data_IF_326318247939
#
_entry.id   IF_326318247939
#
_cell.length_a   1.000
_cell.length_b   1.000
_cell.length_c   1.000
_cell.angle_alpha   90.00
_cell.angle_beta   90.00
_cell.angle_gamma   90.00
#
_symmetry.space_group_name_H-M   'P 1'
#
loop_
_entity.id
_entity.type
_entity.pdbx_description
1 polymer ?
#
# COMPACT_ATOMS: atom_id res chain seq x y z
N UNK A 1 9.98 -7.23 -1.98
CA UNK A 1 9.14 -8.34 -1.27
C UNK A 1 9.14 -9.44 -1.05
N UNK A 2 9.17 -9.21 0.54
CA UNK A 2 9.54 -10.47 0.91
C UNK A 2 8.08 -10.59 2.15
N UNK A 3 8.34 -11.55 3.15
CA UNK A 3 7.82 -11.96 4.08
C UNK A 3 7.85 -11.66 5.55
N UNK A 4 7.46 -11.73 6.46
CA UNK A 4 7.83 -10.60 7.83
C UNK A 4 9.01 -11.70 8.61
N UNK A 5 9.87 -12.61 8.05
CA UNK A 5 11.49 -13.08 7.78
C UNK A 5 12.09 -13.22 7.66
N UNK A 6 11.51 -12.00 6.07
CA UNK A 6 12.89 -11.35 5.49
C UNK A 6 12.99 -12.37 4.13
N UNK A 7 11.55 -13.47 3.98
CA UNK A 7 12.22 -14.55 2.95
C UNK A 7 11.24 -13.76 1.59
N UNK A 8 11.69 -14.12 0.50
CA UNK A 8 10.82 -13.29 -0.75
C UNK A 8 9.16 -14.29 -0.52
N UNK A 9 8.05 -13.45 -0.41
CA UNK A 9 6.75 -13.82 -0.80
C UNK A 9 6.26 -13.97 -1.76
N UNK A 10 5.47 -14.43 -1.83
CA UNK A 10 4.79 -15.24 -3.43
C UNK A 10 3.28 -13.87 -3.36
N UNK A 11 4.12 -13.33 -4.35
CA UNK A 11 2.96 -12.53 -5.04
C UNK A 11 3.25 -11.96 -6.38
N UNK A 12 2.97 -12.89 -7.06
CA UNK A 12 3.32 -12.90 -8.68
C UNK A 12 2.46 -11.94 -9.39
N UNK A 13 3.41 -10.79 -9.84
CA UNK A 13 2.96 -9.70 -10.94
C UNK A 13 3.01 -8.27 -10.31
N UNK A 14 2.57 -8.74 -8.42
CA UNK A 14 2.30 -7.12 -7.99
C UNK A 14 2.98 -6.19 -8.00
N UNK A 15 4.44 -6.80 -8.02
CA UNK A 15 5.44 -4.93 -8.45
C UNK A 15 5.81 -4.95 -9.76
N UNK A 16 5.18 -5.99 -10.83
CA UNK A 16 4.87 -5.11 -11.69
C UNK A 16 3.66 -4.11 -12.41
N UNK A 17 2.18 -4.71 -11.82
CA UNK A 17 1.15 -4.51 -12.05
C UNK A 17 1.38 -2.88 -11.32
N UNK A 18 1.27 -2.59 -10.11
CA UNK A 18 1.98 -1.34 -9.30
C UNK A 18 2.71 -0.22 -9.64
N UNK A 19 4.16 -0.82 -10.61
CA UNK A 19 5.19 -0.04 -11.13
C UNK A 19 4.15 -0.10 -12.59
N UNK A 20 3.09 -0.60 -12.89
CA UNK A 20 2.18 0.27 -14.11
C UNK A 20 1.31 0.96 -14.14
N UNK A 21 0.64 1.10 -13.14
CA UNK A 21 -0.20 1.86 -12.59
C UNK A 21 -0.01 3.37 -11.70
N UNK A 22 1.12 2.81 -11.11
CA UNK A 22 1.67 3.99 -9.98
C UNK A 22 1.84 5.52 -10.82
N UNK A 23 1.53 6.56 -10.43
CA UNK A 23 1.36 7.59 -10.98
C UNK A 23 2.85 8.39 -11.30
N UNK A 24 2.79 9.35 -12.34
CA UNK A 24 3.99 9.62 -12.86
C UNK A 24 4.91 10.41 -11.66
N UNK A 25 4.53 10.86 -10.72
CA UNK A 25 5.40 11.58 -9.50
C UNK A 25 5.62 10.63 -8.41
N UNK A 26 5.07 9.80 -8.76
CA UNK A 26 6.06 8.17 -8.23
C UNK A 26 7.28 7.76 -8.69
N UNK A 27 7.97 8.45 -8.48
CA UNK A 27 9.87 8.10 -8.48
C UNK A 27 10.77 7.43 -7.10
N UNK A 28 10.66 6.24 -7.95
CA UNK A 28 12.01 5.54 -6.11
C UNK A 28 11.33 4.27 -6.27
N UNK A 29 12.06 4.03 -4.99
CA UNK A 29 11.58 2.81 -4.50
C UNK A 29 10.71 2.31 -3.48
N UNK A 30 9.49 1.90 -3.43
CA UNK A 30 8.83 0.99 -2.16
C UNK A 30 9.17 -0.41 -2.14
N UNK A 31 9.50 -0.73 -0.80
CA UNK A 31 9.06 -1.98 -0.32
C UNK A 31 8.56 -2.27 0.19
N UNK A 32 7.83 -3.97 -0.20
CA UNK A 32 6.47 -4.31 0.30
C UNK A 32 7.13 -5.30 1.03
N UNK A 33 6.37 -5.69 2.35
CA UNK A 33 6.77 -6.55 3.24
C UNK A 33 5.05 -7.44 3.67
N UNK A 34 5.26 -8.33 3.14
CA UNK A 34 3.75 -9.18 3.80
C UNK A 34 4.33 -9.93 5.16
N UNK A 35 3.13 -9.38 6.07
CA UNK A 35 3.65 -9.88 7.32
C UNK A 35 2.58 -10.25 8.06
N UNK A 36 2.61 -11.48 9.17
CA UNK A 36 1.23 -11.21 9.64
C UNK A 36 0.29 -10.66 10.75
N UNK A 37 -0.79 -10.43 10.62
CA UNK A 37 -1.88 -9.84 11.96
C UNK A 37 -0.94 -9.17 12.45
N UNK A 38 -0.49 -10.18 13.36
CA UNK A 38 -0.07 -10.47 14.64
C UNK A 38 0.78 -9.40 14.77
N UNK A 39 2.58 -9.54 13.82
CA UNK A 39 3.02 -7.89 13.89
C UNK A 39 2.82 -6.76 12.79
N UNK A 40 1.78 -7.23 12.50
CA UNK A 40 1.06 -5.37 11.52
C UNK A 40 0.47 -4.83 13.07
N UNK A 41 -0.31 -5.68 14.12
CA UNK A 41 -0.60 -5.26 14.92
C UNK A 41 0.36 -4.64 16.34
N UNK A 42 1.06 -5.20 16.22
CA UNK A 42 2.44 -4.66 16.70
C UNK A 42 3.55 -3.36 16.28
N UNK A 43 3.04 -3.19 15.05
CA UNK A 43 3.97 -2.53 14.20
C UNK A 43 2.35 -0.93 14.79
N UNK A 44 1.47 -1.74 14.50
CA UNK A 44 0.41 -0.52 15.02
C UNK A 44 0.65 0.35 16.23
N UNK A 45 0.38 -0.16 17.26
CA UNK A 45 0.87 -0.21 18.45
C UNK A 45 2.52 0.80 18.59
N UNK A 46 3.27 0.13 18.25
CA UNK A 46 4.44 1.05 18.45
C UNK A 46 4.43 2.25 17.81
N UNK A 47 4.28 2.62 16.38
CA UNK A 47 4.15 3.59 15.37
C UNK A 47 3.28 4.53 15.51
N UNK A 48 2.37 3.89 15.76
CA UNK A 48 0.73 5.21 16.10
C UNK A 48 -0.05 4.89 17.24
N UNK A 49 0.87 4.06 18.18
CA UNK A 49 -0.17 3.81 19.37
C UNK A 49 -1.61 2.83 19.26
N UNK A 50 -1.83 2.45 18.36
CA UNK A 50 -3.35 1.55 18.09
C UNK A 50 -3.16 0.25 18.36
N UNK A 51 -3.78 -0.37 19.47
CA UNK A 51 -3.44 -1.86 19.79
C UNK A 51 -4.52 -2.60 18.76
N UNK A 52 -3.92 -2.54 17.47
CA UNK A 52 -5.33 -3.35 16.79
C UNK A 52 -4.84 -3.55 15.61
N UNK A 53 -4.72 -4.28 14.83
CA UNK A 53 -4.43 -4.88 13.45
C UNK A 53 -5.28 -4.04 12.15
N UNK A 54 -4.70 -4.04 11.04
CA UNK A 54 -5.49 -3.06 10.18
C UNK A 54 -4.95 -3.56 8.71
N UNK A 55 -5.34 -3.49 7.86
CA UNK A 55 -4.90 -4.18 6.67
C UNK A 55 -3.70 -3.78 6.29
N UNK A 56 -3.50 -2.57 6.05
CA UNK A 56 -1.96 -2.23 5.33
C UNK A 56 -1.28 -0.83 5.93
N UNK A 57 0.10 -1.07 6.32
CA UNK A 57 0.81 0.56 6.97
C UNK A 57 1.30 0.79 5.80
N UNK A 58 1.55 2.37 6.08
CA UNK A 58 2.67 3.07 5.30
C UNK A 58 3.51 3.56 6.02
N UNK A 59 4.59 3.36 5.41
CA UNK A 59 5.60 4.09 6.14
C UNK A 59 6.78 4.94 5.53
N UNK A 60 6.24 6.28 5.30
CA UNK A 60 7.27 6.80 4.49
C UNK A 60 8.49 7.33 4.64
N UNK A 61 9.86 7.62 3.63
CA UNK A 61 10.89 7.30 3.80
C UNK A 61 11.27 8.57 4.34
N UNK A 62 12.42 8.63 5.76
CA UNK A 62 12.92 10.12 5.90
C UNK A 62 13.62 10.70 5.26
N UNK A 63 13.19 12.41 5.25
CA UNK A 63 13.81 13.29 4.30
C UNK A 63 15.15 13.18 4.19
N UNK A 64 16.30 12.79 3.58
CA UNK A 64 17.50 12.68 3.22
C UNK A 64 17.88 11.71 3.05
N UNK A 65 17.32 10.38 3.29
CA UNK A 65 17.38 8.84 2.78
C UNK A 65 17.90 8.72 1.16
N UNK A 66 17.21 9.79 0.25
CA UNK A 66 17.25 9.57 -1.03
C UNK A 66 18.74 10.45 -1.25
N UNK A 67 19.07 11.20 -0.56
CA UNK A 67 20.17 12.66 -0.56
C UNK A 67 21.78 11.83 -0.20
N UNK A 68 21.87 10.62 -0.23
CA UNK A 68 23.07 10.45 0.06
C UNK A 68 23.64 9.36 -1.17
N UNK A 69 23.96 10.46 -2.20
CA UNK A 69 25.03 9.89 -3.32
C UNK A 69 23.97 9.59 -4.32
N UNK A 70 22.85 9.26 -4.50
CA UNK A 70 21.74 8.94 -5.29
C UNK A 70 21.03 9.90 -6.33
N UNK A 71 20.93 9.65 -7.20
CA UNK A 71 19.87 10.34 -8.24
C UNK A 71 18.69 10.79 -7.99
N UNK A 72 18.45 11.82 -7.99
CA UNK A 72 17.14 12.94 -7.70
C UNK A 72 15.57 12.08 -8.50
N UNK A 73 15.40 11.34 -7.27
CA UNK A 73 14.08 10.59 -7.76
C UNK A 73 14.42 8.93 -7.98
N UNK A 74 15.68 8.57 -7.63
CA UNK A 74 15.79 7.47 -7.22
C UNK A 74 15.63 6.60 -5.88
N UNK A 75 15.56 7.45 -4.81
CA UNK A 75 15.92 7.11 -3.47
C UNK A 75 14.73 6.39 -3.06
N UNK A 76 14.48 5.75 -1.63
CA UNK A 76 12.93 5.24 -0.98
C UNK A 76 12.03 5.81 -1.00
N UNK A 77 10.98 5.34 -1.43
CA UNK A 77 9.73 6.69 -1.26
C UNK A 77 9.05 6.10 0.16
N UNK A 78 9.07 4.78 0.71
CA UNK A 78 8.83 4.04 1.68
C UNK A 78 8.63 2.87 1.99
N UNK A 79 8.36 2.38 3.13
CA UNK A 79 7.97 1.00 3.36
C UNK A 79 6.66 0.75 3.15
N UNK A 80 6.22 -0.16 2.70
CA UNK A 80 4.03 -0.65 2.82
C UNK A 80 4.05 -2.31 3.79
N UNK A 81 3.68 -2.50 4.88
CA UNK A 81 3.30 -3.46 5.57
C UNK A 81 1.93 -3.92 5.10
N UNK A 82 1.58 -5.14 4.88
CA UNK A 82 0.28 -5.34 4.40
C UNK A 82 -0.02 -7.06 4.92
N UNK A 83 -1.00 -6.93 6.00
CA UNK A 83 -1.55 -7.97 6.70
C UNK A 83 -1.41 -9.02 6.08
N UNK A 84 -1.34 -10.26 5.99
CA UNK A 84 -1.44 -11.11 5.21
C UNK A 84 -3.59 -11.83 5.29
N UNK A 85 -3.22 -11.81 6.52
CA UNK A 85 -4.69 -12.59 7.18
C UNK A 85 -6.19 -11.50 7.35
N UNK A 86 -5.87 -10.50 6.90
CA UNK A 86 -6.70 -9.58 7.36
C UNK A 86 -6.87 -9.36 5.19
N UNK A 87 -6.04 -9.31 4.84
CA UNK A 87 -6.08 -9.56 3.17
C UNK A 87 -7.09 -10.18 2.70
N UNK A 88 -6.53 -11.56 3.30
CA UNK A 88 -7.74 -12.70 2.60
C UNK A 88 -8.81 -12.83 3.41
N UNK A 89 -9.29 -12.23 4.54
CA UNK A 89 -10.49 -11.97 4.73
C UNK A 89 -11.03 -11.10 3.75
N UNK A 90 -10.51 -10.23 3.74
CA UNK A 90 -10.81 -9.02 2.68
C UNK A 90 -11.50 -9.47 1.37
N UNK A 91 -10.70 -10.15 0.93
CA UNK A 91 -10.58 -10.75 -0.67
C UNK A 91 -11.70 -11.72 -0.82
N UNK A 92 -12.33 -12.05 0.82
CA UNK A 92 -13.32 -13.09 0.61
C UNK A 92 -14.95 -12.83 0.39
N UNK A 93 -14.91 -11.52 1.77
CA UNK A 93 -15.85 -10.60 1.83
C UNK A 93 -16.38 -10.05 0.27
N UNK A 94 -15.26 -9.51 -0.50
CA UNK A 94 -15.39 -8.88 -1.97
C UNK A 94 -15.71 -9.47 -3.04
N UNK A 95 -15.54 -10.90 -2.64
CA UNK A 95 -15.56 -11.92 -3.50
C UNK A 95 -14.56 -11.82 -5.23
N UNK A 96 -13.38 -11.38 -4.49
CA UNK A 96 -12.29 -11.16 -5.22
C UNK A 96 -10.96 -12.05 -4.78
N UNK A 97 -9.91 -12.29 -5.80
CA UNK A 97 -9.14 -13.42 -5.52
C UNK A 97 -8.58 -12.28 -4.43
N UNK A 98 -7.20 -13.03 -3.64
CA UNK A 98 -6.13 -12.48 -2.99
C UNK A 98 -5.30 -11.71 -3.58
N UNK A 99 -4.86 -12.18 -4.57
CA UNK A 99 -3.64 -11.50 -5.27
C UNK A 99 -4.75 -9.68 -6.07
N UNK A 100 -5.69 -10.06 -6.13
CA UNK A 100 -6.39 -8.65 -6.08
C UNK A 100 -6.61 -7.69 -4.86
N UNK A 101 -6.93 -8.66 -4.15
CA UNK A 101 -6.59 -7.66 -2.65
C UNK A 101 -5.65 -6.72 -2.49
N UNK A 102 -4.20 -7.57 -2.61
CA UNK A 102 -2.59 -7.19 -2.22
C UNK A 102 -2.53 -6.28 -3.51
N UNK A 103 -2.75 -6.05 -4.64
CA UNK A 103 -2.92 -4.55 -5.53
C UNK A 103 -3.57 -3.81 -4.99
N UNK A 104 -5.12 -4.15 -4.30
CA UNK A 104 -5.71 -2.84 -4.03
C UNK A 104 -4.57 -2.24 -2.77
N UNK A 105 -4.42 -2.56 -1.89
CA UNK A 105 -4.32 -2.45 -0.20
C UNK A 105 -2.63 -1.85 -0.98
N UNK A 106 -1.58 -2.72 -1.87
CA UNK A 106 -0.95 -1.79 -1.97
C UNK A 106 -0.66 -0.38 -2.93
N UNK A 107 -2.04 -0.43 -3.84
CA UNK A 107 -1.74 0.95 -4.48
C UNK A 107 -2.20 2.01 -3.32
N UNK A 108 -3.41 1.68 -2.51
CA UNK A 108 -3.72 2.33 -1.35
C UNK A 108 -2.69 2.97 -0.41
N UNK A 109 -1.66 2.41 -0.07
CA UNK A 109 -0.54 2.47 0.82
C UNK A 109 0.45 3.05 -0.14
N UNK A 110 0.73 3.19 -1.49
CA UNK A 110 2.02 3.92 -2.49
C UNK A 110 0.88 5.46 -2.26
N UNK A 111 -0.80 5.68 -2.22
CA UNK A 111 -0.40 7.00 -2.42
C UNK A 111 -0.76 7.58 -1.22
N UNK A 112 -0.66 6.68 -0.25
CA UNK A 112 -0.52 7.46 1.21
C UNK A 112 1.03 8.03 1.19
N UNK A 113 1.91 6.94 0.73
CA UNK A 113 3.31 7.56 0.80
C UNK A 113 3.52 8.92 0.02
N UNK A 114 2.62 8.95 -1.06
CA UNK A 114 2.79 10.56 -1.65
C UNK A 114 1.93 11.64 -1.40
N UNK A 115 1.10 11.20 0.10
CA UNK A 115 0.48 12.24 0.72
C UNK A 115 -0.51 12.31 0.82
N UNK A 116 -1.52 11.25 -0.69
CA UNK A 116 -3.02 11.23 -0.50
C UNK A 116 -3.73 10.82 0.36
N UNK A 117 -4.61 11.36 1.31
CA UNK A 117 -5.05 11.07 2.69
C UNK A 117 -6.54 11.33 2.65
N UNK A 118 -7.07 10.35 2.21
CA UNK A 118 -8.78 10.35 2.11
C UNK A 118 -9.60 10.91 3.32
N UNK A 119 -9.27 10.76 4.26
CA UNK A 119 -9.55 11.58 5.94
C UNK A 119 -9.07 13.06 5.89
N UNK A 120 -8.38 13.51 5.62
CA UNK A 120 -8.30 14.70 5.29
C UNK A 120 -9.19 15.31 4.97
N UNK A 121 -9.46 16.45 5.79
CA UNK A 121 -10.63 17.65 5.49
C UNK A 121 -10.40 18.37 4.33
N UNK A 122 -9.73 18.68 3.73
CA UNK A 122 -9.22 19.00 2.37
C UNK A 122 -9.73 18.18 1.18
N UNK A 123 -9.49 17.06 1.33
CA UNK A 123 -8.95 16.50 0.29
C UNK A 123 -10.66 15.97 -0.55
N UNK A 124 -11.88 16.56 0.11
CA UNK A 124 -12.92 16.33 -0.93
C UNK A 124 -13.19 15.46 -2.14
N UNK A 125 -12.70 14.24 -1.25
CA UNK A 125 -12.91 12.80 -2.61
C UNK A 125 -11.58 12.70 -3.06
N UNK A 126 -10.83 13.80 -3.33
CA UNK A 126 -9.71 13.75 -4.48
C UNK A 126 -8.80 11.93 -4.12
N UNK A 127 -8.30 11.91 -3.19
CA UNK A 127 -7.85 10.27 -2.89
C UNK A 127 -8.34 8.66 -3.92
N UNK A 128 -9.72 8.66 -3.57
CA UNK A 128 -10.43 8.37 -4.00
C UNK A 128 -10.87 8.23 -5.57
N UNK A 129 -10.82 9.47 -5.77
CA UNK A 129 -11.04 9.54 -7.50
C UNK A 129 -9.80 9.29 -7.69
N UNK A 130 -8.52 9.72 -7.51
CA UNK A 130 -7.26 9.21 -7.76
C UNK A 130 -6.63 7.53 -7.90
N UNK A 131 -7.63 6.82 -7.24
CA UNK A 131 -7.41 5.52 -6.62
C UNK A 131 -8.32 4.60 -7.69
N UNK A 132 -9.68 5.26 -7.95
CA UNK A 132 -10.48 4.90 -8.92
C UNK A 132 -10.08 4.81 -10.16
N UNK A 133 -9.44 5.89 -10.58
CA UNK A 133 -8.80 5.99 -12.13
C UNK A 133 -7.85 5.05 -12.17
N UNK A 134 -6.77 5.21 -11.14
CA UNK A 134 -5.64 4.23 -11.39
C UNK A 134 -6.07 2.47 -11.11
N UNK A 135 -7.03 2.15 -10.51
CA UNK A 135 -7.46 1.08 -10.50
C UNK A 135 -8.07 0.73 -11.82
N UNK A 136 -8.99 1.13 -12.78
CA UNK A 136 -9.11 1.10 -14.04
C UNK A 136 -8.28 0.88 -15.23
N UNK A 137 -7.36 1.73 -14.52
CA UNK A 137 -6.13 1.65 -15.60
C UNK A 137 -5.84 0.54 -15.49
N UNK A 138 -5.42 -0.05 -14.70
CA UNK A 138 -4.67 -1.57 -13.99
C UNK A 138 -5.56 -2.79 -14.14
N UNK A 139 -7.08 -2.61 -14.59
CA UNK A 139 -7.63 -3.76 -15.23
C UNK A 139 -8.33 -3.92 -14.12
N UNK A 140 -8.75 -3.48 -12.80
CA UNK A 140 -9.27 -3.64 -11.65
C UNK A 140 -10.79 -2.56 -11.32
N UNK A 141 -11.79 -3.29 -11.17
CA UNK A 141 -12.95 -2.85 -11.00
C UNK A 141 -12.84 -1.35 -9.95
N UNK A 142 -13.51 -0.20 -10.68
CA UNK A 142 -13.67 0.53 -9.73
C UNK A 142 -14.59 1.02 -8.24
N UNK A 143 -15.00 -0.30 -8.00
CA UNK A 143 -16.36 -0.38 -6.98
C UNK A 143 -15.49 -0.89 -5.86
N UNK A 144 -14.17 -1.49 -5.97
CA UNK A 144 -13.55 -2.13 -5.00
C UNK A 144 -13.12 -0.75 -3.52
N UNK A 145 -12.81 0.25 -4.58
CA UNK A 145 -12.44 1.42 -3.62
C UNK A 145 -13.41 1.58 -2.08
N UNK A 146 -14.67 1.32 -2.27
CA UNK A 146 -15.50 2.01 -1.02
C UNK A 146 -15.20 1.26 0.05
N UNK A 147 -14.73 -0.06 -0.48
CA UNK A 147 -14.22 -1.22 0.50
C UNK A 147 -12.58 -0.37 1.62
N UNK A 148 -12.32 -0.22 0.65
CA UNK A 148 -10.99 0.46 1.42
C UNK A 148 -11.01 1.91 2.05
N UNK A 149 -11.70 2.47 2.00
CA UNK A 149 -12.50 3.93 2.62
C UNK A 149 -12.56 3.19 4.23
N UNK A 150 -13.60 2.44 4.22
CA UNK A 150 -13.93 1.78 5.62
C UNK A 150 -13.37 2.28 7.05
#
# INVERSE_FOLDING_TARGET
MTDSRGRPARAPGLRQWLASVAPARARGTVVIALASDAEVRKLNLRYRRKDQTTDVLSFPAERGSAARGQEPGAGLLGDLVIATGVARRQAAQAHHSYATELKVLALHGLLHLLGYDHHALDDNGRMARVEARLRRRGGLSAGLIERAGE
#
